data_IF_734214279993
#
_entry.id   IF_734214279993
#
_cell.length_a   1.000
_cell.length_b   1.000
_cell.length_c   1.000
_cell.angle_alpha   90.00
_cell.angle_beta   90.00
_cell.angle_gamma   90.00
#
_symmetry.space_group_name_H-M   'P 1'
#
loop_
_entity.id
_entity.type
_entity.pdbx_description
1 polymer ?
#
# COMPACT_ATOMS: atom_id res chain seq x y z
N UNK A 1 -8.42 19.03 26.45
CA UNK A 1 -7.86 18.13 25.48
C UNK A 1 -6.65 17.20 25.61
N UNK A 2 -6.90 16.79 25.95
CA UNK A 2 -5.29 15.34 26.83
C UNK A 2 -5.44 14.74 25.10
N UNK A 3 -4.04 15.11 24.28
CA UNK A 3 -3.20 14.86 23.25
C UNK A 3 -2.73 13.54 24.24
N UNK A 4 -3.78 12.26 24.27
CA UNK A 4 -2.77 10.88 24.39
C UNK A 4 -2.09 10.92 23.36
N UNK A 5 -0.82 11.32 23.69
CA UNK A 5 0.28 10.88 22.83
C UNK A 5 0.37 9.11 22.53
N UNK A 6 0.13 8.82 21.30
CA UNK A 6 -0.25 7.13 21.45
C UNK A 6 0.97 6.82 21.02
N UNK A 7 1.84 6.43 22.47
CA UNK A 7 3.33 5.83 22.41
C UNK A 7 2.93 4.52 22.75
N UNK A 8 3.81 3.31 22.38
CA UNK A 8 4.03 2.00 22.41
C UNK A 8 4.53 1.73 24.18
N UNK A 9 4.53 0.82 24.66
CA UNK A 9 5.08 0.71 25.90
C UNK A 9 6.79 0.55 25.70
N UNK A 10 7.51 0.67 24.64
CA UNK A 10 8.44 0.81 24.15
C UNK A 10 9.13 2.36 24.10
N UNK A 11 8.37 3.24 23.45
CA UNK A 11 8.33 4.35 23.07
C UNK A 11 7.84 4.92 21.70
N UNK A 12 7.44 4.04 20.92
CA UNK A 12 7.41 4.37 19.57
C UNK A 12 6.36 5.44 19.24
N UNK A 13 6.29 6.47 18.27
CA UNK A 13 5.19 7.11 18.45
C UNK A 13 4.49 6.36 17.10
N UNK A 14 3.28 6.37 17.56
CA UNK A 14 2.34 5.14 16.35
C UNK A 14 1.87 6.53 14.70
N UNK A 15 1.99 7.54 15.30
CA UNK A 15 1.27 8.75 14.44
C UNK A 15 2.43 8.93 13.18
N UNK A 16 3.85 9.07 14.22
CA UNK A 16 5.08 9.22 12.98
C UNK A 16 5.25 8.04 12.29
N UNK A 17 4.65 6.62 12.88
CA UNK A 17 4.77 5.82 11.95
C UNK A 17 3.60 5.47 11.35
N UNK A 18 2.72 6.32 11.31
CA UNK A 18 1.43 6.29 10.29
C UNK A 18 1.94 7.14 8.60
N UNK A 19 2.29 8.25 9.26
CA UNK A 19 2.71 9.22 7.97
C UNK A 19 4.41 9.10 7.63
N UNK A 20 4.92 7.63 8.18
CA UNK A 20 6.01 7.40 7.20
C UNK A 20 5.46 5.83 6.12
N UNK A 21 4.60 5.07 6.94
CA UNK A 21 3.50 4.50 6.21
C UNK A 21 2.89 4.90 4.94
N UNK A 22 2.30 5.78 5.11
CA UNK A 22 1.71 6.89 4.40
C UNK A 22 2.33 7.60 3.18
N UNK A 23 3.84 7.71 3.36
CA UNK A 23 5.00 8.32 2.63
C UNK A 23 5.82 6.83 1.88
N UNK A 24 5.77 5.46 2.05
CA UNK A 24 6.94 4.82 1.50
C UNK A 24 5.66 4.31 0.59
N UNK A 25 5.17 4.49 -0.80
CA UNK A 25 4.48 3.88 -1.47
C UNK A 25 3.74 2.65 -1.15
N UNK A 26 3.63 2.25 -2.37
CA UNK A 26 2.38 0.81 -2.48
C UNK A 26 3.01 -0.32 -1.79
N UNK A 27 1.97 -0.69 -1.36
CA UNK A 27 2.24 -1.80 -0.40
C UNK A 27 2.67 -2.88 -1.37
N UNK A 28 3.32 -4.29 -1.03
CA UNK A 28 3.29 -5.40 -1.70
C UNK A 28 2.11 -6.33 -1.99
N UNK A 29 1.05 -5.93 -1.82
CA UNK A 29 0.03 -6.31 -2.41
C UNK A 29 -0.66 -5.17 -3.52
N UNK A 30 -0.77 -4.33 -2.75
CA UNK A 30 -0.86 -3.27 -4.38
C UNK A 30 -0.06 -3.48 -5.33
N UNK A 31 0.88 -3.34 -5.39
CA UNK A 31 2.39 -3.65 -6.42
C UNK A 31 1.66 -5.03 -7.42
N UNK A 32 1.49 -6.21 -6.51
CA UNK A 32 0.90 -6.99 -6.93
C UNK A 32 -0.25 -7.05 -7.31
N UNK A 33 -1.22 -6.65 -7.29
CA UNK A 33 -2.31 -6.37 -8.22
C UNK A 33 -2.07 -5.25 -9.53
N UNK A 34 -1.28 -4.63 -8.80
CA UNK A 34 -0.60 -3.11 -10.33
C UNK A 34 0.27 -4.27 -11.92
N UNK A 35 0.95 -5.22 -10.62
CA UNK A 35 1.51 -6.09 -12.22
C UNK A 35 0.84 -6.91 -12.28
N UNK A 36 -0.13 -7.59 -11.67
CA UNK A 36 -1.54 -8.81 -12.45
C UNK A 36 -1.99 -8.10 -13.69
N UNK A 37 -2.72 -6.68 -13.40
CA UNK A 37 -3.39 -5.68 -13.76
C UNK A 37 -2.48 -5.14 -14.93
N UNK A 38 -1.19 -5.05 -15.18
CA UNK A 38 -0.46 -5.15 -16.42
C UNK A 38 -0.11 -5.84 -17.25
N UNK A 39 0.29 -6.90 -16.51
CA UNK A 39 0.12 -8.51 -17.10
C UNK A 39 -0.88 -8.87 -18.04
N UNK A 40 -2.07 -9.28 -17.10
CA UNK A 40 -3.45 -9.30 -17.79
C UNK A 40 -3.60 -8.13 -19.08
N UNK A 41 -3.49 -7.00 -19.03
CA UNK A 41 -3.53 -5.51 -20.28
C UNK A 41 -2.06 -5.90 -21.33
N UNK A 42 -1.49 -6.41 -21.16
CA UNK A 42 -0.59 -7.05 -22.42
C UNK A 42 -0.88 -8.33 -22.63
N UNK A 43 -1.09 -9.02 -21.99
CA UNK A 43 -1.15 -10.67 -22.85
C UNK A 43 -3.11 -11.25 -22.76
N UNK A 44 -3.75 -10.54 -21.97
CA UNK A 44 -5.65 -10.20 -22.25
C UNK A 44 -6.28 -9.36 -23.71
N UNK A 45 -5.08 -8.74 -23.85
CA UNK A 45 -5.20 -7.95 -25.61
C UNK A 45 -5.17 -8.91 -26.90
N UNK A 46 -5.05 -10.47 -26.44
CA UNK A 46 -4.79 -11.20 -27.67
C UNK A 46 -5.69 -11.78 -27.89
N UNK A 47 -7.24 -11.78 -27.08
CA UNK A 47 -8.59 -12.36 -27.37
C UNK A 47 -9.83 -11.61 -27.39
N UNK A 48 -9.97 -10.80 -28.59
CA UNK A 48 -11.00 -10.34 -28.90
C UNK A 48 -11.57 -11.73 -30.08
N UNK A 49 -12.19 -12.46 -29.72
CA UNK A 49 -12.99 -13.43 -30.46
C UNK A 49 -13.74 -12.84 -31.72
N UNK A 50 -13.67 -13.53 -32.72
CA UNK A 50 -14.40 -13.17 -33.86
C UNK A 50 -15.42 -13.79 -33.68
#
# INVERSE_FOLDING_TARGET
MENKRKFTVVGTDIEEVKRQNAASGLSYNEVKEMLARDFLAKNGAGNKQN
#
